data_IF_061908448060
#
_entry.id   IF_061908448060
#
_cell.length_a   1.000
_cell.length_b   1.000
_cell.length_c   1.000
_cell.angle_alpha   90.00
_cell.angle_beta   90.00
_cell.angle_gamma   90.00
#
_symmetry.space_group_name_H-M   'P 1'
#
loop_
_entity.id
_entity.type
_entity.pdbx_description
1 polymer ?
#
# COMPACT_ATOMS: atom_id res chain seq x y z
N UNK A 1 39.39 42.03 0.03
CA UNK A 1 38.72 40.64 0.53
C UNK A 1 38.20 40.37 -0.69
N UNK A 2 38.69 38.84 -1.11
CA UNK A 2 38.06 38.33 -2.23
C UNK A 2 36.68 37.96 -2.53
N UNK A 3 36.05 38.62 -3.46
CA UNK A 3 34.60 38.49 -3.37
C UNK A 3 34.66 37.11 -4.08
N UNK A 4 34.05 36.09 -3.55
CA UNK A 4 33.78 34.55 -3.63
C UNK A 4 32.44 35.05 -4.65
N UNK A 5 32.83 35.21 -5.92
CA UNK A 5 31.86 35.49 -6.80
C UNK A 5 30.95 34.10 -6.65
N UNK A 6 29.27 34.03 -7.08
CA UNK A 6 28.88 32.87 -6.78
C UNK A 6 28.89 32.61 -8.40
N UNK A 7 29.37 31.29 -7.73
CA UNK A 7 29.75 29.95 -8.86
C UNK A 7 29.35 30.50 -9.86
N UNK A 8 30.07 30.55 -11.58
CA UNK A 8 29.91 30.60 -12.76
C UNK A 8 28.97 29.64 -12.66
N UNK A 9 27.28 29.71 -13.03
CA UNK A 9 25.75 28.67 -13.47
C UNK A 9 26.79 27.64 -14.22
N UNK A 10 25.83 27.08 -14.44
CA UNK A 10 25.73 25.79 -15.16
C UNK A 10 25.56 26.31 -17.26
N UNK A 11 26.60 25.95 -17.33
CA UNK A 11 26.17 26.05 -19.19
C UNK A 11 24.93 25.10 -19.79
N UNK A 12 24.59 25.94 -20.85
CA UNK A 12 23.22 25.42 -21.60
C UNK A 12 23.71 23.73 -21.85
N UNK A 13 24.70 23.27 -21.99
CA UNK A 13 24.76 22.21 -22.53
C UNK A 13 24.96 21.33 -21.00
N UNK A 14 25.44 21.48 -20.43
CA UNK A 14 25.45 20.92 -19.03
C UNK A 14 23.85 20.84 -18.21
N UNK A 15 22.88 22.24 -18.60
CA UNK A 15 21.68 22.00 -18.60
C UNK A 15 20.39 20.66 -19.25
N UNK A 16 20.80 21.10 -20.16
CA UNK A 16 20.40 20.05 -21.27
C UNK A 16 20.91 18.31 -20.76
N UNK A 17 21.67 18.16 -20.89
CA UNK A 17 22.35 16.96 -20.25
C UNK A 17 21.66 16.52 -19.14
N UNK A 18 21.65 17.29 -17.43
CA UNK A 18 21.02 17.27 -16.45
C UNK A 18 19.59 17.23 -16.91
N UNK A 19 18.92 18.16 -17.93
CA UNK A 19 17.38 17.95 -18.16
C UNK A 19 16.93 16.24 -18.78
N UNK A 20 17.66 15.87 -19.63
CA UNK A 20 17.56 14.60 -20.43
C UNK A 20 17.83 13.18 -19.27
N UNK A 21 18.44 13.73 -18.68
CA UNK A 21 18.64 12.55 -16.76
C UNK A 21 17.37 12.43 -16.14
N UNK A 22 17.14 13.58 -15.84
CA UNK A 22 15.96 13.76 -14.80
C UNK A 22 14.84 13.61 -15.60
N UNK A 23 14.20 13.99 -17.35
CA UNK A 23 13.77 13.48 -17.92
C UNK A 23 13.37 11.69 -17.65
N UNK A 24 14.73 10.78 -17.78
CA UNK A 24 14.36 9.47 -17.72
C UNK A 24 14.37 8.98 -16.64
N UNK A 25 14.37 9.66 -15.28
CA UNK A 25 14.18 9.50 -14.06
C UNK A 25 12.64 9.95 -13.71
N UNK A 26 12.33 10.60 -14.55
CA UNK A 26 10.93 11.17 -14.07
C UNK A 26 9.73 9.98 -14.59
N UNK A 27 9.91 9.15 -16.01
CA UNK A 27 9.57 8.45 -16.84
C UNK A 27 9.67 7.21 -16.48
N UNK A 28 10.72 6.77 -15.47
CA UNK A 28 11.52 5.38 -14.45
C UNK A 28 10.29 5.51 -12.98
N UNK A 29 10.09 7.03 -12.34
CA UNK A 29 9.00 6.94 -11.70
C UNK A 29 7.73 6.80 -11.75
N UNK A 30 6.90 7.37 -12.75
CA UNK A 30 5.65 7.28 -13.33
C UNK A 30 5.44 5.67 -13.74
N UNK A 31 6.71 4.99 -14.48
CA UNK A 31 6.54 3.33 -14.52
C UNK A 31 5.95 2.38 -13.44
N UNK A 32 7.15 3.27 -11.82
CA UNK A 32 6.65 2.80 -10.70
C UNK A 32 5.52 3.18 -10.45
N UNK A 33 4.84 4.52 -9.89
CA UNK A 33 3.82 4.57 -9.90
C UNK A 33 2.54 3.76 -10.25
N UNK A 34 2.40 3.05 -11.92
CA UNK A 34 1.30 3.02 -12.89
C UNK A 34 1.28 1.56 -11.94
N UNK A 35 2.52 0.71 -12.05
CA UNK A 35 2.75 -0.71 -11.28
C UNK A 35 2.41 -0.56 -10.18
N UNK A 36 2.54 0.18 -9.47
CA UNK A 36 2.18 0.15 -7.92
C UNK A 36 0.55 0.25 -7.89
N UNK A 37 -0.24 1.18 -8.70
CA UNK A 37 -1.50 1.36 -8.36
C UNK A 37 -2.07 0.69 -9.38
N UNK A 38 -1.74 -0.53 -10.14
CA UNK A 38 -2.27 -1.38 -10.65
C UNK A 38 -2.11 -2.66 -9.69
N UNK A 39 -0.79 -2.98 -8.89
CA UNK A 39 -1.26 -4.09 -7.65
C UNK A 39 -1.74 -3.49 -6.59
N UNK A 40 -2.00 -2.08 -6.11
CA UNK A 40 -3.33 -2.29 -4.90
C UNK A 40 -4.61 -1.94 -5.22
N UNK A 41 -4.05 -1.99 -7.12
CA UNK A 41 -6.33 -2.66 -7.47
C UNK A 41 -6.02 -3.71 -7.09
N UNK A 42 -5.10 -4.68 -7.79
CA UNK A 42 -5.39 -6.14 -7.73
C UNK A 42 -5.54 -6.78 -6.19
N UNK A 43 -4.87 -5.98 -5.34
CA UNK A 43 -5.38 -6.33 -3.96
C UNK A 43 -6.12 -5.95 -3.31
N UNK A 44 -7.30 -4.35 -3.70
CA UNK A 44 -8.35 -4.53 -3.63
C UNK A 44 -9.43 -4.92 -4.21
N UNK A 45 -9.15 -5.91 -4.93
CA UNK A 45 -10.37 -6.94 -5.45
C UNK A 45 -9.83 -8.25 -4.58
N UNK A 46 -9.43 -8.36 -3.68
CA UNK A 46 -8.93 -9.44 -3.26
C UNK A 46 -10.67 -9.44 -1.93
N UNK A 47 -11.42 -10.69 -2.70
CA UNK A 47 -12.52 -11.31 -1.36
C UNK A 47 -12.33 -11.54 -0.10
N UNK A 48 -12.17 -10.21 1.24
CA UNK A 48 -12.23 -10.80 2.52
C UNK A 48 -12.46 -12.16 2.73
N UNK A 49 -11.67 -12.96 3.78
CA UNK A 49 -11.90 -14.33 4.55
C UNK A 49 -13.32 -13.89 5.23
N UNK A 50 -13.37 -12.39 5.86
CA UNK A 50 -14.61 -12.65 6.22
C UNK A 50 -14.18 -11.47 7.06
N UNK A 51 -14.74 -10.40 8.29
CA UNK A 51 -15.40 -9.40 9.02
C UNK A 51 -15.16 -9.60 10.28
N UNK A 52 -14.09 -8.59 10.94
CA UNK A 52 -13.95 -8.68 12.43
C UNK A 52 -14.47 -7.54 12.37
N UNK A 53 -16.09 -7.49 13.73
CA UNK A 53 -16.57 -6.70 14.47
C UNK A 53 -15.80 -6.08 16.01
N UNK A 54 -15.05 -5.17 15.49
CA UNK A 54 -14.43 -4.65 16.75
C UNK A 54 -15.00 -3.60 17.94
N UNK A 55 -14.78 -3.82 19.46
CA UNK A 55 -15.13 -3.42 20.26
C UNK A 55 -14.40 -1.85 20.55
N UNK A 56 -15.15 -1.02 20.93
CA UNK A 56 -14.39 0.32 21.20
C UNK A 56 -13.35 0.22 22.14
N UNK A 57 -12.86 -0.75 22.58
CA UNK A 57 -11.11 -0.99 23.57
C UNK A 57 -10.53 -1.59 22.33
N UNK A 58 -10.65 -1.93 21.25
CA UNK A 58 -10.11 -2.77 19.57
C UNK A 58 -9.89 -3.96 19.90
N UNK A 59 -10.34 -4.65 20.55
CA UNK A 59 -10.69 -6.49 20.30
C UNK A 59 -11.57 -6.86 19.62
N UNK A 60 -11.53 -7.63 19.30
CA UNK A 60 -12.74 -8.19 18.22
C UNK A 60 -13.68 -9.27 19.23
N UNK A 61 -14.47 -8.57 19.06
CA UNK A 61 -15.35 -9.28 19.78
C UNK A 61 -15.92 -10.30 18.60
N UNK A 62 -16.27 -10.29 17.73
CA UNK A 62 -16.36 -11.73 16.64
C UNK A 62 -15.86 -11.49 15.37
N UNK A 63 -15.64 -12.92 15.01
CA UNK A 63 -15.65 -13.08 13.18
C UNK A 63 -16.63 -13.23 12.45
N UNK A 64 -17.19 -12.80 11.58
CA UNK A 64 -18.45 -13.31 10.28
C UNK A 64 -18.27 -13.53 9.11
N UNK A 65 -18.22 -14.13 8.38
CA UNK A 65 -18.21 -14.48 6.88
C UNK A 65 -18.86 -13.31 5.92
N UNK A 66 -19.64 -12.84 6.68
CA UNK A 66 -20.28 -11.61 5.83
C UNK A 66 -20.40 -10.57 5.67
N UNK A 67 -20.58 -9.24 5.01
CA UNK A 67 -20.57 -8.08 5.72
C UNK A 67 -21.94 -7.87 6.29
N UNK A 68 -22.96 -8.51 5.48
CA UNK A 68 -24.09 -8.06 6.49
C UNK A 68 -24.95 -8.81 7.60
N UNK A 69 -23.71 -9.83 7.62
CA UNK A 69 -23.97 -10.37 9.47
C UNK A 69 -23.06 -9.28 10.68
N UNK A 70 -21.74 -8.43 10.27
CA UNK A 70 -21.29 -7.99 10.84
C UNK A 70 -21.90 -6.64 10.87
N UNK A 71 -22.68 -6.00 10.29
CA UNK A 71 -23.65 -4.96 10.34
C UNK A 71 -24.99 -5.15 11.22
N UNK A 72 -25.41 -5.99 11.15
CA UNK A 72 -26.37 -6.84 11.84
C UNK A 72 -26.07 -6.75 13.38
N UNK A 73 -25.09 -7.88 13.59
CA UNK A 73 -23.73 -7.93 15.02
C UNK A 73 -23.77 -6.64 15.52
N UNK A 74 -22.63 -5.75 14.86
CA UNK A 74 -22.76 -4.41 15.47
C UNK A 74 -24.12 -3.92 15.43
N UNK A 75 -24.87 -3.50 14.57
CA UNK A 75 -26.00 -2.65 15.15
C UNK A 75 -26.83 -3.12 16.07
N UNK A 76 -27.27 -4.56 16.87
CA UNK A 76 -27.34 -5.21 17.81
C UNK A 76 -26.66 -4.50 18.99
N UNK A 77 -25.52 -4.75 18.64
CA UNK A 77 -25.16 -4.74 20.32
C UNK A 77 -24.62 -3.46 20.41
N UNK A 78 -23.51 -2.48 19.55
CA UNK A 78 -23.33 -1.29 19.91
C UNK A 78 -22.61 -0.28 17.99
N UNK A 79 -23.80 0.56 17.90
CA UNK A 79 -23.36 1.27 16.68
C UNK A 79 -22.14 1.64 16.53
N UNK A 80 -21.35 1.99 17.66
CA UNK A 80 -20.01 2.46 17.61
C UNK A 80 -18.97 1.36 17.56
N UNK A 81 -18.85 0.47 17.09
CA UNK A 81 -18.38 -0.76 16.73
C UNK A 81 -18.14 -0.62 15.53
N UNK A 82 -16.08 -1.08 15.38
CA UNK A 82 -16.15 -0.96 13.70
C UNK A 82 -16.22 -2.49 13.43
N UNK A 83 -16.25 -2.43 11.63
CA UNK A 83 -15.95 -3.76 11.39
C UNK A 83 -15.28 -3.26 10.24
N UNK A 84 -14.02 -4.52 10.29
CA UNK A 84 -12.88 -4.51 9.24
C UNK A 84 -12.48 -5.58 8.75
N UNK A 85 -12.27 -5.63 7.38
CA UNK A 85 -12.50 -7.07 6.39
C UNK A 85 -11.23 -7.71 6.86
N UNK A 86 -10.68 -8.53 7.41
CA UNK A 86 -9.64 -9.57 7.57
C UNK A 86 -9.80 -10.78 6.03
N UNK A 87 -8.07 -10.97 5.81
CA UNK A 87 -7.72 -11.48 4.92
C UNK A 87 -6.90 -12.88 5.34
N UNK A 88 -6.87 -13.89 4.84
CA UNK A 88 -6.25 -15.50 5.35
C UNK A 88 -4.50 -14.35 4.55
N UNK A 89 -3.87 -14.57 5.10
CA UNK A 89 -2.10 -14.44 4.89
C UNK A 89 -2.11 -15.95 4.08
N UNK A 90 -1.99 -15.71 2.49
CA UNK A 90 -0.89 -16.92 2.19
C UNK A 90 -0.31 -17.58 3.03
N UNK A 91 -0.35 -18.38 3.20
CA UNK A 91 1.03 -19.61 4.13
C UNK A 91 2.06 -19.22 3.26
N UNK A 92 3.34 -18.79 3.68
CA UNK A 92 4.17 -19.26 3.33
C UNK A 92 4.88 -20.69 3.22
N UNK A 93 5.29 -21.22 1.89
CA UNK A 93 5.19 -22.58 1.54
C UNK A 93 5.82 -23.43 2.53
N UNK A 94 4.84 -24.20 3.20
CA UNK A 94 5.56 -24.64 4.35
C UNK A 94 7.11 -25.55 3.80
N UNK A 95 7.77 -25.68 5.16
CA UNK A 95 9.63 -25.47 5.39
C UNK A 95 9.49 -26.89 4.43
N UNK A 96 8.33 -27.87 4.64
CA UNK A 96 8.45 -29.59 4.22
C UNK A 96 8.92 -29.30 2.42
N UNK A 97 7.89 -28.31 1.58
CA UNK A 97 7.85 -27.53 0.24
C UNK A 97 9.59 -27.17 -0.24
N UNK A 98 9.78 -26.53 0.66
CA UNK A 98 11.03 -25.78 -0.08
C UNK A 98 12.02 -26.86 0.34
N UNK A 99 12.48 -28.06 1.36
CA UNK A 99 13.70 -29.05 1.52
C UNK A 99 13.12 -29.90 0.21
N UNK A 100 12.63 -30.12 -0.87
CA UNK A 100 12.43 -31.20 -1.54
C UNK A 100 12.58 -30.42 -3.30
N UNK A 101 13.35 -29.19 -2.88
CA UNK A 101 13.59 -28.78 -4.49
C UNK A 101 14.93 -28.55 -4.07
#
# INVERSE_FOLDING_TARGET
MKERGITDGLTMNQLAERNAEHVTTIAALEARCAALVAENVGLKYQEPAGYHVIKECGKVGCSVATLEEAEKTRDFWNKKWTIRPYFYSAQPASERERIRR
#
